data_IF_155037463857
#
_entry.id   IF_155037463857
#
_cell.length_a   1.000
_cell.length_b   1.000
_cell.length_c   1.000
_cell.angle_alpha   90.00
_cell.angle_beta   90.00
_cell.angle_gamma   90.00
#
_symmetry.space_group_name_H-M   'P 1'
#
loop_
_entity.id
_entity.type
_entity.pdbx_description
1 polymer ?
#
# COMPACT_ATOMS: atom_id res chain seq x y z
N UNK A 1 -27.23 -4.76 47.29
CA UNK A 1 -27.07 -3.53 46.12
C UNK A 1 -26.06 -4.49 45.20
N UNK A 2 -26.53 -5.58 44.49
CA UNK A 2 -25.29 -6.20 42.87
C UNK A 2 -25.83 -6.84 42.27
N UNK A 3 -27.37 -6.57 41.51
CA UNK A 3 -27.94 -7.70 40.65
C UNK A 3 -28.40 -6.51 39.43
N UNK A 4 -28.30 -5.52 39.06
CA UNK A 4 -28.70 -4.86 38.45
C UNK A 4 -28.25 -4.49 37.05
N UNK A 5 -26.32 -4.43 37.77
CA UNK A 5 -25.84 -3.69 36.59
C UNK A 5 -25.31 -5.22 35.54
N UNK A 6 -25.34 -6.24 36.20
CA UNK A 6 -24.36 -7.46 35.90
C UNK A 6 -25.60 -7.89 34.26
N UNK A 7 -27.40 -7.60 34.24
CA UNK A 7 -27.75 -7.94 33.46
C UNK A 7 -27.75 -7.13 32.22
N UNK A 8 -27.41 -5.51 32.67
CA UNK A 8 -27.80 -4.27 31.70
C UNK A 8 -26.14 -4.46 30.92
N UNK A 9 -25.06 -5.08 31.59
CA UNK A 9 -24.01 -5.60 31.06
C UNK A 9 -24.31 -7.08 29.63
N UNK A 10 -25.10 -7.37 30.52
CA UNK A 10 -25.01 -8.81 29.53
C UNK A 10 -25.51 -8.99 28.09
N UNK A 11 -26.57 -7.78 28.42
CA UNK A 11 -27.69 -7.30 26.96
C UNK A 11 -26.57 -6.62 26.14
N UNK A 12 -25.96 -5.77 26.50
CA UNK A 12 -24.63 -5.14 25.82
C UNK A 12 -23.43 -5.97 25.23
N UNK A 13 -23.14 -6.84 25.77
CA UNK A 13 -22.62 -7.83 25.25
C UNK A 13 -22.68 -9.09 24.66
N UNK A 14 -24.37 -9.07 24.17
CA UNK A 14 -24.66 -10.41 23.47
C UNK A 14 -25.36 -9.27 22.29
N UNK A 15 -25.63 -8.13 22.52
CA UNK A 15 -25.53 -7.26 21.02
C UNK A 15 -24.66 -6.73 20.63
N UNK A 16 -23.59 -6.84 21.32
CA UNK A 16 -22.25 -6.62 20.18
C UNK A 16 -21.10 -7.67 19.57
N UNK A 17 -21.80 -8.68 20.09
CA UNK A 17 -21.42 -10.07 19.67
C UNK A 17 -22.13 -10.79 17.95
N UNK A 18 -23.53 -10.02 18.30
CA UNK A 18 -24.37 -10.59 16.98
C UNK A 18 -24.08 -10.07 15.90
N UNK A 19 -22.74 -9.01 15.60
CA UNK A 19 -22.28 -8.29 14.45
C UNK A 19 -20.77 -8.38 13.93
N UNK A 20 -20.29 -9.67 14.54
CA UNK A 20 -19.26 -10.17 13.53
C UNK A 20 -19.63 -11.48 13.73
N UNK A 21 -19.84 -11.79 12.06
CA UNK A 21 -20.07 -12.75 11.17
C UNK A 21 -19.07 -13.54 12.23
N UNK A 22 -19.64 -15.10 12.22
CA UNK A 22 -18.66 -16.11 12.80
C UNK A 22 -17.87 -16.60 11.50
N UNK A 23 -16.59 -15.80 10.75
CA UNK A 23 -15.92 -16.57 9.83
C UNK A 23 -15.83 -17.92 9.86
N UNK A 24 -15.84 -18.94 9.03
CA UNK A 24 -15.41 -19.94 9.41
C UNK A 24 -13.77 -20.10 9.57
N UNK A 25 -12.87 -20.76 10.12
CA UNK A 25 -11.85 -20.99 10.35
C UNK A 25 -10.76 -21.29 8.55
N UNK A 26 -11.59 -21.80 7.50
CA UNK A 26 -11.36 -21.50 6.27
C UNK A 26 -11.59 -19.68 5.60
N UNK A 27 -12.09 -18.95 5.81
CA UNK A 27 -12.37 -17.76 5.48
C UNK A 27 -11.67 -16.88 6.07
N UNK A 28 -11.35 -17.06 7.66
CA UNK A 28 -10.49 -16.41 8.39
C UNK A 28 -8.36 -16.79 7.53
N UNK A 29 -8.18 -18.02 7.10
CA UNK A 29 -7.24 -18.34 6.47
C UNK A 29 -6.86 -18.05 5.03
N UNK A 30 -8.33 -18.02 4.36
CA UNK A 30 -8.11 -17.29 2.93
C UNK A 30 -7.61 -15.86 2.64
N UNK A 31 -8.35 -14.83 4.65
CA UNK A 31 -8.22 -13.54 4.47
C UNK A 31 -6.66 -13.37 4.90
N UNK A 32 -6.34 -14.20 5.76
CA UNK A 32 -4.25 -13.97 6.12
C UNK A 32 -3.82 -14.24 5.01
N UNK A 33 -4.05 -15.27 4.31
CA UNK A 33 -3.36 -15.47 2.76
C UNK A 33 -3.59 -13.97 1.99
N UNK A 34 -4.89 -13.47 1.66
CA UNK A 34 -4.60 -12.25 0.68
C UNK A 34 -3.77 -10.96 1.47
N UNK A 35 -4.34 -10.52 2.59
CA UNK A 35 -3.53 -9.87 3.56
C UNK A 35 -1.83 -10.03 3.51
N UNK A 36 -1.41 -11.40 3.24
CA UNK A 36 -0.19 -11.84 3.70
C UNK A 36 0.49 -11.39 2.36
N UNK A 37 -0.47 -11.75 1.10
CA UNK A 37 -0.10 -11.48 -0.51
C UNK A 37 0.19 -9.98 -0.64
N UNK A 38 -0.95 -9.50 -0.12
CA UNK A 38 -1.22 -7.97 -0.43
C UNK A 38 0.25 -6.87 0.09
N UNK A 39 0.44 -7.23 1.24
CA UNK A 39 1.64 -6.56 2.18
C UNK A 39 2.97 -7.25 1.53
N UNK A 40 2.77 -8.47 0.78
CA UNK A 40 4.08 -8.44 -0.10
C UNK A 40 4.50 -7.94 -0.76
N UNK A 41 3.28 -7.37 -1.70
CA UNK A 41 3.26 -7.02 -3.02
C UNK A 41 3.46 -5.34 -2.87
N UNK A 42 2.77 -4.47 -1.74
CA UNK A 42 3.13 -3.43 -1.18
C UNK A 42 4.82 -2.99 -1.04
N UNK A 43 5.20 -4.22 -0.10
CA UNK A 43 6.57 -3.82 0.05
C UNK A 43 7.46 -4.02 -1.50
N UNK A 44 7.31 -4.82 -2.31
CA UNK A 44 7.81 -4.44 -3.61
C UNK A 44 7.73 -3.54 -4.18
N UNK A 45 6.55 -2.96 -4.24
CA UNK A 45 6.05 -1.43 -4.71
C UNK A 45 6.57 -0.29 -4.50
N UNK A 46 6.71 -0.53 -2.82
CA UNK A 46 7.48 0.54 -2.29
C UNK A 46 9.09 1.02 -2.73
N UNK A 47 9.79 -0.79 -2.55
CA UNK A 47 11.00 -0.24 -3.10
C UNK A 47 11.32 0.13 -4.39
N UNK A 48 10.44 -0.52 -5.32
CA UNK A 48 10.38 -0.15 -6.63
C UNK A 48 10.21 1.28 -6.97
N UNK A 49 9.65 1.85 -6.07
CA UNK A 49 9.30 3.34 -5.68
C UNK A 49 10.59 4.60 -5.73
N UNK A 50 10.91 4.12 -4.45
CA UNK A 50 12.06 4.33 -3.80
C UNK A 50 13.74 4.05 -4.60
N UNK A 51 13.62 3.08 -5.21
CA UNK A 51 14.49 2.59 -6.41
C UNK A 51 14.16 4.14 -7.78
N UNK A 52 13.29 4.08 -8.46
CA UNK A 52 12.89 5.08 -8.94
C UNK A 52 13.33 7.17 -9.07
N UNK A 53 12.90 6.70 -7.22
CA UNK A 53 12.97 8.34 -7.08
C UNK A 53 14.65 8.29 -7.13
N UNK A 54 15.55 7.59 -6.66
CA UNK A 54 16.75 7.60 -6.59
C UNK A 54 17.03 7.99 -7.93
N UNK A 55 16.35 7.23 -8.66
CA UNK A 55 16.94 6.92 -10.55
C UNK A 55 16.84 8.59 -10.45
N UNK A 56 15.79 9.14 -10.45
CA UNK A 56 15.36 10.53 -11.14
C UNK A 56 16.38 11.52 -10.16
N UNK A 57 16.35 11.40 -9.07
CA UNK A 57 17.38 11.70 -8.61
C UNK A 57 19.29 12.35 -8.66
N UNK A 58 19.25 10.96 -9.52
CA UNK A 58 20.41 11.07 -9.82
C UNK A 58 20.63 11.40 -11.40
N UNK A 59 19.47 11.23 -11.89
CA UNK A 59 19.34 12.09 -13.31
C UNK A 59 19.14 13.38 -13.27
N UNK A 60 18.35 14.14 -12.27
CA UNK A 60 18.49 15.60 -12.14
C UNK A 60 19.47 16.24 -11.58
N UNK A 61 20.39 15.40 -10.65
CA UNK A 61 22.09 15.84 -10.50
C UNK A 61 23.18 15.48 -12.24
N UNK A 62 23.21 14.73 -12.59
CA UNK A 62 23.59 14.93 -13.67
C UNK A 62 23.36 15.96 -14.57
N UNK A 63 21.61 16.52 -14.81
CA UNK A 63 21.31 17.58 -15.58
C UNK A 63 22.05 18.71 -14.78
N UNK A 64 22.12 18.91 -13.77
CA UNK A 64 22.63 20.22 -13.31
C UNK A 64 24.04 20.10 -13.09
N UNK A 65 25.26 19.12 -13.31
CA UNK A 65 26.64 19.09 -13.06
C UNK A 65 26.97 18.94 -14.74
N UNK A 66 26.38 18.37 -15.58
CA UNK A 66 26.46 18.11 -16.85
C UNK A 66 25.26 18.20 -18.01
N UNK A 67 24.95 19.41 -18.27
CA UNK A 67 23.30 19.63 -18.88
C UNK A 67 23.87 19.54 -20.58
N UNK A 68 24.53 20.25 -20.84
CA UNK A 68 24.85 19.65 -22.74
C UNK A 68 25.09 18.32 -22.38
N UNK A 69 25.58 17.58 -21.60
CA UNK A 69 26.20 15.87 -22.05
C UNK A 69 25.20 15.49 -21.90
N UNK A 70 23.98 15.78 -20.85
CA UNK A 70 22.89 15.04 -20.66
C UNK A 70 21.47 15.11 -21.68
N UNK A 71 21.65 16.28 -22.29
CA UNK A 71 20.55 17.10 -23.04
C UNK A 71 21.01 16.15 -24.56
N UNK A 72 22.20 16.16 -25.07
CA UNK A 72 22.70 15.57 -26.44
C UNK A 72 22.79 13.98 -26.03
N UNK A 73 21.90 13.46 -25.34
CA UNK A 73 21.45 11.98 -25.21
C UNK A 73 20.55 11.84 -25.70
N UNK A 74 20.38 10.63 -27.03
CA UNK A 74 18.97 10.49 -27.90
C UNK A 74 18.05 10.00 -26.57
N UNK A 75 16.79 10.89 -27.09
CA UNK A 75 15.41 10.02 -26.06
C UNK A 75 15.91 10.15 -24.40
N UNK A 76 16.52 10.80 -24.44
CA UNK A 76 16.72 11.77 -22.57
C UNK A 76 15.78 11.58 -22.06
N UNK A 77 15.03 12.51 -22.72
CA UNK A 77 14.05 13.40 -22.01
C UNK A 77 12.56 12.46 -22.32
N UNK A 78 12.59 11.67 -22.94
CA UNK A 78 11.55 10.56 -23.15
C UNK A 78 11.62 9.13 -22.40
N UNK A 79 13.10 8.70 -22.08
CA UNK A 79 12.98 7.81 -20.71
C UNK A 79 12.77 8.27 -19.77
N UNK A 80 13.26 10.08 -19.52
CA UNK A 80 12.84 10.54 -18.49
C UNK A 80 11.58 10.39 -17.61
N UNK A 81 10.48 11.16 -18.98
CA UNK A 81 9.16 11.16 -18.81
C UNK A 81 8.94 9.70 -18.52
N UNK A 82 9.04 8.53 -18.99
CA UNK A 82 8.75 7.69 -18.68
C UNK A 82 9.23 6.97 -17.54
N UNK A 83 10.33 6.87 -16.71
CA UNK A 83 10.06 6.79 -15.41
C UNK A 83 9.08 7.91 -14.33
N UNK A 84 9.36 8.97 -14.79
CA UNK A 84 7.94 9.84 -14.15
C UNK A 84 6.82 9.13 -14.10
N UNK A 85 6.09 8.62 -15.37
CA UNK A 85 4.97 8.08 -15.36
C UNK A 85 5.03 6.87 -15.19
N UNK A 86 5.92 5.80 -15.32
CA UNK A 86 6.10 4.72 -14.12
C UNK A 86 6.13 5.23 -12.58
N UNK A 87 6.67 5.79 -12.11
CA UNK A 87 6.78 6.65 -10.90
C UNK A 87 5.07 6.49 -10.34
N UNK A 88 4.54 7.54 -10.88
CA UNK A 88 3.26 7.91 -10.61
C UNK A 88 2.23 6.48 -10.91
N UNK A 89 2.37 5.63 -11.61
CA UNK A 89 1.64 4.39 -11.63
C UNK A 89 1.58 3.67 -10.68
N UNK A 90 2.69 3.04 -9.76
CA UNK A 90 3.62 2.72 -9.02
C UNK A 90 3.29 3.33 -8.22
N UNK A 91 2.57 5.29 -7.48
CA UNK A 91 2.14 5.47 -6.38
C UNK A 91 0.65 5.23 -6.86
N UNK A 92 -0.31 5.26 -7.78
CA UNK A 92 -1.68 4.73 -7.70
C UNK A 92 -1.68 2.85 -7.20
N UNK A 93 -0.63 2.42 -7.87
CA UNK A 93 -0.64 0.49 -7.80
C UNK A 93 -0.56 0.54 -5.84
N UNK A 94 0.30 1.39 -5.04
CA UNK A 94 0.51 1.64 -4.12
C UNK A 94 -0.53 2.20 -2.92
N UNK A 95 -1.31 3.07 -3.55
CA UNK A 95 -2.88 3.37 -3.23
C UNK A 95 -3.82 2.54 -2.88
N UNK A 96 -3.91 1.65 -4.22
CA UNK A 96 -4.78 0.80 -4.46
C UNK A 96 -4.76 -0.72 -2.97
N UNK A 97 -3.21 -1.15 -3.23
CA UNK A 97 -3.05 -1.83 -2.32
C UNK A 97 -2.87 -1.53 -0.88
N UNK A 98 -3.26 -0.33 -0.48
CA UNK A 98 -2.98 0.05 0.83
C UNK A 98 -4.38 -0.11 1.05
N UNK A 99 -4.75 0.74 0.29
CA UNK A 99 -6.93 0.41 0.62
C UNK A 99 -7.16 -1.15 0.73
N UNK A 100 -6.92 -1.86 -0.07
CA UNK A 100 -7.09 -3.01 -0.41
C UNK A 100 -6.37 -3.76 1.32
N UNK A 101 -5.35 -3.47 1.76
CA UNK A 101 -4.83 -3.60 3.60
C UNK A 101 -5.65 -3.71 4.06
N UNK A 102 -5.96 -2.17 4.61
CA UNK A 102 -7.30 -1.72 5.46
C UNK A 102 -8.34 -2.55 5.51
N UNK A 103 -8.98 -2.41 3.88
CA UNK A 103 -10.25 -2.88 3.85
C UNK A 103 -10.05 -4.89 4.43
N UNK A 104 -8.87 -5.40 4.58
CA UNK A 104 -8.61 -6.60 4.73
C UNK A 104 -8.64 -7.01 6.29
N UNK A 105 -7.89 -5.80 6.94
CA UNK A 105 -7.10 -5.78 8.32
C UNK A 105 -8.01 -5.41 9.06
#
# INVERSE_FOLDING_TARGET
>A
QRNIQNLREAEKKTVVSEVKEKRSAGEEYEIQKKLKSAKNKLSNVESSISSLEKEIANIDTELLINYEETIAKPHFFDKYQEKKKKLKKLMEEWEVLQETVESLS
#
